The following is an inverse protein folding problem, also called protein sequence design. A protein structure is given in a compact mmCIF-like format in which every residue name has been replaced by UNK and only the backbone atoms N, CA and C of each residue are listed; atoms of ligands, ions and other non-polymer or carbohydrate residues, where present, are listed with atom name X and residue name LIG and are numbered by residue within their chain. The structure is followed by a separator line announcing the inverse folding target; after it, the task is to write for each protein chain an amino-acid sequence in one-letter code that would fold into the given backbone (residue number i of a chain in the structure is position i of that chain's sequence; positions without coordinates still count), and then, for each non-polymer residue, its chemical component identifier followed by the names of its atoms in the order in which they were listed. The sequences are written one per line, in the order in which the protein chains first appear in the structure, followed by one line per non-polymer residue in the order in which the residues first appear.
data_IF_195261904429
#
_entry.id   IF_195261904429
#
_cell.length_a   1.000
_cell.length_b   1.000
_cell.length_c   1.000
_cell.angle_alpha   90.00
_cell.angle_beta   90.00
_cell.angle_gamma   90.00
#
_symmetry.space_group_name_H-M   'P 1'
#
loop_
_entity.id
_entity.type
_entity.pdbx_description
1 polymer ?
#
# COMPACT_ATOMS: atom_id res chain seq x y z
N UNK A 1 6.55 19.15 23.83
CA UNK A 1 5.87 18.14 22.88
C UNK A 1 6.33 16.59 23.14
N UNK A 2 6.20 15.03 23.90
CA UNK A 2 7.28 14.03 23.44
C UNK A 2 7.21 13.93 22.28
N UNK A 3 8.66 13.40 21.48
CA UNK A 3 8.94 12.70 20.60
C UNK A 3 7.60 12.29 19.93
N UNK A 4 7.21 10.81 21.00
CA UNK A 4 6.47 10.29 20.43
C UNK A 4 5.16 10.73 20.03
N UNK A 5 4.12 11.90 20.67
CA UNK A 5 3.32 12.30 20.45
C UNK A 5 3.24 13.26 19.40
N UNK A 6 4.84 13.84 18.81
CA UNK A 6 4.78 13.94 17.22
C UNK A 6 4.84 13.23 16.14
N UNK A 7 5.42 12.00 16.58
CA UNK A 7 5.12 10.71 15.28
C UNK A 7 4.31 10.67 15.64
N UNK A 8 3.23 10.18 16.45
CA UNK A 8 1.86 9.66 16.09
C UNK A 8 0.91 10.88 15.70
N UNK A 9 0.76 12.03 15.38
CA UNK A 9 0.66 13.12 14.48
C UNK A 9 0.96 13.05 13.24
N UNK A 10 1.99 12.51 12.64
CA UNK A 10 2.78 12.44 11.84
C UNK A 10 2.35 11.24 10.91
N UNK A 11 1.92 10.25 11.34
CA UNK A 11 1.35 8.97 10.86
C UNK A 11 0.00 9.43 10.28
N UNK A 12 -0.82 9.97 11.70
CA UNK A 12 -2.23 10.48 11.58
C UNK A 12 -2.44 11.18 10.14
N UNK A 13 -1.60 11.96 10.37
CA UNK A 13 -1.77 13.02 8.73
C UNK A 13 -1.37 12.32 7.41
N UNK A 14 -0.37 11.34 7.64
CA UNK A 14 -0.31 10.29 6.43
C UNK A 14 -1.13 9.80 5.88
N UNK A 15 -1.97 8.97 6.66
CA UNK A 15 -3.36 8.20 6.81
C UNK A 15 -4.31 9.16 6.42
N UNK A 16 -4.37 10.45 6.37
CA UNK A 16 -5.17 11.55 6.05
C UNK A 16 -5.63 12.18 4.32
N UNK A 17 -3.75 12.25 4.31
CA UNK A 17 -3.26 12.46 3.31
C UNK A 17 -3.21 10.74 2.53
N UNK A 18 -3.15 9.85 2.33
CA UNK A 18 -3.64 8.77 1.75
C UNK A 18 -4.76 8.70 1.23
N UNK A 19 -5.83 8.45 2.65
CA UNK A 19 -7.26 8.80 2.40
C UNK A 19 -8.16 9.40 0.97
N UNK A 20 -7.46 10.42 1.59
CA UNK A 20 -7.68 11.64 0.10
C UNK A 20 -7.41 11.36 -1.08
N UNK A 21 -6.02 11.08 -0.85
CA UNK A 21 -5.46 10.95 -2.68
C UNK A 21 -6.23 9.55 -3.12
N UNK A 22 -6.55 8.24 -2.35
CA UNK A 22 -7.54 7.01 -2.61
C UNK A 22 -8.34 7.53 -3.47
N UNK A 23 -9.17 8.72 -3.20
CA UNK A 23 -10.90 8.93 -3.47
C UNK A 23 -10.16 10.29 -4.55
N UNK A 24 -9.23 10.78 -5.02
CA UNK A 24 -8.93 11.72 -6.63
C UNK A 24 -8.81 10.50 -7.52
N UNK A 25 -9.22 11.02 -8.42
CA UNK A 25 -9.41 10.67 -9.69
C UNK A 25 -8.00 10.22 -9.89
N UNK A 26 -7.04 10.66 -9.90
CA UNK A 26 -5.32 10.56 -9.92
C UNK A 26 -5.49 8.77 -9.36
N UNK A 27 -5.32 8.76 -7.91
CA UNK A 27 -5.16 7.57 -7.25
C UNK A 27 -6.14 6.55 -7.57
N UNK A 28 -7.70 6.71 -7.71
CA UNK A 28 -8.42 5.11 -8.19
C UNK A 28 -7.82 4.80 -9.45
N UNK A 29 -6.93 5.85 -10.37
CA UNK A 29 -6.53 5.22 -11.64
C UNK A 29 -5.19 4.89 -11.58
N UNK A 30 -4.31 5.53 -10.48
CA UNK A 30 -3.10 4.29 -10.25
C UNK A 30 -3.77 3.01 -9.71
N UNK A 31 -4.06 2.99 -8.49
CA UNK A 31 -4.86 1.43 -7.91
C UNK A 31 -4.79 0.52 -8.99
N UNK A 32 -6.10 1.51 -9.90
CA UNK A 32 -6.37 0.67 -10.85
C UNK A 32 -5.58 -0.09 -11.84
N UNK A 33 -4.55 0.89 -12.21
CA UNK A 33 -3.73 0.51 -13.22
C UNK A 33 -2.81 -0.84 -12.52
N UNK A 34 -2.35 -0.68 -11.16
CA UNK A 34 -1.54 -1.44 -10.55
C UNK A 34 -2.24 -2.63 -10.16
N UNK A 35 -3.88 -2.80 -10.18
CA UNK A 35 -3.85 -4.56 -10.01
C UNK A 35 -4.04 -4.97 -11.58
N UNK A 36 -4.81 -3.91 -12.67
CA UNK A 36 -4.06 -4.39 -13.99
C UNK A 36 -3.11 -4.89 -14.07
N UNK A 37 -1.91 -4.31 -14.14
CA UNK A 37 -1.12 -4.95 -14.07
C UNK A 37 -0.72 -6.42 -13.46
N UNK A 38 -0.57 -6.25 -12.05
CA UNK A 38 -0.57 -7.77 -11.35
C UNK A 38 -1.51 -8.49 -11.78
N UNK A 39 -3.25 -8.44 -12.60
CA UNK A 39 -3.63 -9.77 -12.94
C UNK A 39 -3.10 -10.12 -13.96
N UNK A 40 -2.43 -9.26 -15.19
CA UNK A 40 -2.23 -9.43 -16.35
C UNK A 40 -0.93 -10.44 -16.28
N UNK A 41 0.02 -10.16 -15.19
CA UNK A 41 1.44 -10.80 -14.80
C UNK A 41 0.90 -12.04 -14.58
N UNK A 42 -0.12 -12.04 -13.49
CA UNK A 42 -0.41 -13.21 -12.99
C UNK A 42 -1.15 -14.67 -14.14
N UNK A 43 -1.76 -13.64 -14.97
CA UNK A 43 -2.30 -14.58 -15.91
C UNK A 43 -0.97 -15.10 -16.66
N UNK A 44 -0.25 -14.40 -17.38
CA UNK A 44 0.68 -14.93 -18.08
C UNK A 44 1.91 -15.60 -16.86
N UNK A 45 1.63 -15.60 -15.79
CA UNK A 45 2.34 -16.16 -14.72
C UNK A 45 2.18 -18.06 -14.74
N UNK A 46 0.53 -17.82 -14.72
CA UNK A 46 0.37 -19.55 -14.55
C UNK A 46 0.45 -19.91 -16.23
N UNK A 47 0.50 -19.69 -17.49
CA UNK A 47 0.63 -20.49 -18.16
C UNK A 47 2.42 -20.37 -18.66
N UNK A 48 3.21 -19.90 -17.77
CA UNK A 48 4.75 -20.21 -18.06
C UNK A 48 5.33 -21.06 -18.24
N UNK A 49 6.04 -21.62 -19.10
CA UNK A 49 7.21 -22.62 -18.84
C UNK A 49 7.74 -22.60 -17.85
N UNK A 50 7.90 -23.51 -16.62
CA UNK A 50 8.31 -23.74 -15.85
C UNK A 50 10.36 -24.15 -16.20
N UNK A 51 10.71 -24.07 -16.84
CA UNK A 51 11.75 -24.23 -17.12
C UNK A 51 12.45 -22.83 -17.59
N UNK A 52 11.61 -22.11 -17.81
CA UNK A 52 11.96 -20.47 -18.26
C UNK A 52 12.31 -19.59 -16.81
N UNK A 53 13.01 -19.79 -16.48
CA UNK A 53 13.11 -18.94 -14.92
C UNK A 53 13.66 -17.89 -14.70
N UNK A 54 13.94 -17.22 -15.75
CA UNK A 54 14.24 -15.86 -16.01
C UNK A 54 12.81 -15.04 -16.40
N UNK A 55 11.81 -15.69 -17.52
CA UNK A 55 10.53 -14.99 -17.71
C UNK A 55 9.86 -15.31 -16.51
N UNK A 56 9.99 -15.97 -15.19
CA UNK A 56 9.21 -16.51 -14.37
C UNK A 56 9.60 -15.25 -13.33
N UNK A 57 10.84 -14.74 -13.11
CA UNK A 57 11.35 -14.09 -12.54
C UNK A 57 10.82 -12.51 -12.69
N UNK A 58 10.65 -12.01 -14.49
CA UNK A 58 10.27 -11.21 -14.86
C UNK A 58 8.90 -10.41 -14.60
N UNK A 59 7.77 -11.64 -14.98
CA UNK A 59 6.28 -11.61 -14.46
C UNK A 59 6.66 -11.69 -12.15
N UNK A 60 6.97 -12.47 -11.80
CA UNK A 60 6.75 -12.30 -10.13
C UNK A 60 7.48 -10.80 -9.95
N UNK A 61 8.39 -10.45 -10.43
CA UNK A 61 8.77 -8.92 -10.45
C UNK A 61 7.77 -7.73 -10.67
N UNK A 62 7.12 -7.91 -11.53
CA UNK A 62 6.14 -7.09 -11.70
C UNK A 62 5.10 -6.79 -11.29
N UNK A 63 4.40 -8.45 -10.51
CA UNK A 63 3.26 -8.73 -9.74
C UNK A 63 3.88 -8.11 -8.28
N UNK A 64 5.14 -8.36 -8.06
CA UNK A 64 5.87 -7.38 -6.82
C UNK A 64 5.68 -6.19 -6.60
N UNK A 65 6.17 -5.44 -7.55
CA UNK A 65 5.91 -3.59 -7.73
C UNK A 65 4.90 -3.11 -7.79
N UNK A 66 3.27 -3.96 -8.71
CA UNK A 66 1.77 -3.68 -8.59
C UNK A 66 1.94 -3.72 -7.14
N UNK A 67 1.86 -4.53 -6.41
CA UNK A 67 1.51 -5.00 -4.91
C UNK A 67 2.06 -4.32 -3.91
N UNK A 68 3.19 -3.60 -3.82
CA UNK A 68 3.86 -3.07 -3.07
C UNK A 68 3.76 -1.88 -2.90
N UNK A 69 3.41 -1.18 -3.98
CA UNK A 69 2.54 0.00 -4.43
C UNK A 69 1.31 0.45 -3.55
N UNK A 70 0.54 -0.62 -3.70
CA UNK A 70 -1.00 -0.80 -2.93
C UNK A 70 -0.66 -0.57 -1.83
N UNK A 71 0.41 -2.04 -1.07
CA UNK A 71 0.67 -2.41 0.35
C UNK A 71 1.28 -0.66 1.00
N UNK A 72 2.20 -0.11 0.48
CA UNK A 72 2.13 1.14 1.24
C UNK A 72 1.40 2.11 1.70
N UNK A 73 0.11 2.12 0.73
CA UNK A 73 -1.06 2.86 1.09
C UNK A 73 -1.92 2.18 1.81
N UNK A 74 -1.78 0.39 1.95
CA UNK A 74 -2.35 0.31 3.13
C UNK A 74 -2.04 0.25 4.66
N UNK A 75 -0.93 0.28 4.34
CA UNK A 75 0.26 0.47 5.45
C UNK A 75 0.17 1.77 5.96
N UNK A 76 0.19 2.93 5.61
CA UNK A 76 0.07 4.46 5.67
C UNK A 76 -1.32 4.31 6.39
N UNK A 77 -2.29 3.70 5.98
CA UNK A 77 -3.62 4.32 6.29
C UNK A 77 -3.61 3.20 7.84
N UNK A 78 -3.18 2.32 7.76
CA UNK A 78 -3.35 1.28 9.13
C UNK A 78 -2.55 1.84 10.35
N UNK A 79 -1.28 2.16 10.06
CA UNK A 79 -0.55 2.80 11.14
C UNK A 79 -0.93 3.66 11.76
N UNK A 80 -1.53 5.41 10.55
CA UNK A 80 -2.44 6.03 11.19
C UNK A 80 -3.87 5.70 12.27
N UNK A 81 -4.41 4.74 11.89
CA UNK A 81 -5.12 4.24 12.73
C UNK A 81 -5.13 3.94 13.69
N UNK A 82 -3.79 2.98 14.21
CA UNK A 82 -3.36 2.62 15.23
C UNK A 82 -2.97 3.86 16.26
N UNK A 83 -2.10 4.38 15.56
CA UNK A 83 -1.52 5.48 16.13
C UNK A 83 -2.87 6.53 16.85
N UNK A 84 -3.79 6.87 16.07
CA UNK A 84 -5.21 7.48 16.14
C UNK A 84 -5.69 6.55 17.78
N UNK A 85 -5.97 5.50 17.33
CA UNK A 85 -6.19 4.78 18.61
C UNK A 85 -5.65 4.99 19.96
N UNK A 86 -4.57 4.49 19.92
CA UNK A 86 -3.18 5.04 21.22
C UNK A 86 -3.43 6.43 21.34
N UNK A 87 -3.37 7.51 20.69
CA UNK A 87 -3.80 8.78 21.46
C UNK A 87 -4.77 8.75 22.50
N UNK A 88 -6.52 8.24 21.18
CA UNK A 88 -7.64 8.23 22.00
C UNK A 88 -7.33 7.69 23.90
N UNK A 89 -6.93 6.79 23.70
CA UNK A 89 -6.78 5.77 24.82
C UNK A 89 -5.61 6.37 25.69
N UNK A 90 -4.69 7.08 25.33
CA UNK A 90 -4.01 7.15 26.38
C UNK A 90 -4.33 8.88 26.74
N UNK A 91 -5.41 9.47 25.99
CA UNK A 91 -6.76 10.55 26.75
C UNK A 91 -7.16 10.59 27.94
N UNK A 92 -8.06 9.05 27.63
CA UNK A 92 -8.11 8.68 28.89
C UNK A 92 -8.52 8.26 29.90
N UNK A 93 -6.96 7.94 29.98
CA UNK A 93 -6.16 7.36 31.25
C UNK A 93 -5.46 8.95 32.13
#
# INVERSE_FOLDING_TARGET
MSTERTEQLIRVGLMDEAERFLKTNLGRHLVDRAEAERDAAMAELKEADAENPKYIRELQNRIYRAESFQFWLAELITEGRNALHEMQENAQQ
#
